data_IF_087500062357
#
_entry.id   IF_087500062357
#
_cell.length_a   1.000
_cell.length_b   1.000
_cell.length_c   1.000
_cell.angle_alpha   90.00
_cell.angle_beta   90.00
_cell.angle_gamma   90.00
#
_symmetry.space_group_name_H-M   'P 1'
#
loop_
_entity.id
_entity.type
_entity.pdbx_description
1 polymer ?
#
# COMPACT_ATOMS: atom_id res chain seq x y z
N UNK A 1 3.98 11.95 6.46
CA UNK A 1 3.28 11.01 5.89
C UNK A 1 5.13 10.40 5.40
N UNK A 2 5.22 8.96 5.57
CA UNK A 2 6.67 8.14 4.86
C UNK A 2 5.64 7.32 3.34
N UNK A 3 5.97 7.48 2.62
CA UNK A 3 5.21 6.05 1.15
C UNK A 3 6.83 5.35 0.74
N UNK A 4 6.81 4.07 0.90
CA UNK A 4 8.12 3.55 0.51
C UNK A 4 7.24 2.40 -1.06
N UNK A 5 7.80 2.65 -1.97
CA UNK A 5 7.57 1.21 -2.88
C UNK A 5 8.83 0.80 -3.27
N UNK A 6 8.56 -0.45 -2.92
CA UNK A 6 9.92 -1.58 -3.24
C UNK A 6 9.27 -2.36 -4.09
N UNK A 7 9.98 -2.61 -5.81
CA UNK A 7 9.96 -3.11 -6.56
C UNK A 7 10.47 -4.33 -6.84
N UNK A 8 10.56 -5.72 -6.49
CA UNK A 8 11.84 -6.44 -7.13
C UNK A 8 11.63 -6.98 -8.56
N UNK A 9 12.32 -6.66 -9.63
CA UNK A 9 11.54 -7.00 -11.02
C UNK A 9 12.74 -8.50 -11.56
N UNK A 10 13.07 -9.05 -10.91
CA UNK A 10 14.07 -10.46 -10.87
C UNK A 10 12.99 -11.65 -10.09
N UNK A 11 12.30 -11.18 -8.85
CA UNK A 11 11.21 -12.14 -8.85
C UNK A 11 10.14 -12.84 -9.21
N UNK A 12 9.82 -12.44 -10.34
CA UNK A 12 8.74 -13.03 -11.36
C UNK A 12 8.41 -11.49 -12.88
N UNK A 13 7.92 -13.32 -13.25
CA UNK A 13 7.26 -13.02 -14.73
C UNK A 13 6.38 -11.54 -15.09
N UNK A 14 7.12 -10.84 -14.66
CA UNK A 14 6.34 -9.31 -15.37
C UNK A 14 6.67 -9.59 -16.93
N UNK A 15 5.47 -10.92 -18.05
CA UNK A 15 5.40 -10.61 -19.04
C UNK A 15 5.10 -9.14 -20.18
N UNK A 16 5.67 -8.54 -20.64
CA UNK A 16 5.69 -7.74 -21.50
C UNK A 16 6.29 -6.21 -20.82
N UNK A 17 5.29 -5.28 -21.08
CA UNK A 17 6.06 -3.75 -20.69
C UNK A 17 5.57 -3.48 -19.19
N UNK A 18 6.47 -4.20 -18.50
CA UNK A 18 6.71 -3.68 -16.25
C UNK A 18 6.21 -2.19 -16.56
N UNK A 19 6.88 -1.46 -17.11
CA UNK A 19 6.41 -0.04 -16.62
C UNK A 19 4.66 -0.11 -17.00
N UNK A 20 4.29 -0.18 -18.03
CA UNK A 20 2.58 -0.24 -17.88
C UNK A 20 1.81 -1.16 -16.98
N UNK A 21 2.37 -2.37 -16.74
CA UNK A 21 1.69 -2.92 -15.95
C UNK A 21 1.86 -2.79 -14.30
N UNK A 22 3.01 -2.58 -14.04
CA UNK A 22 3.02 -1.54 -12.68
C UNK A 22 2.11 -0.39 -12.58
N UNK A 23 2.18 0.24 -13.70
CA UNK A 23 1.61 1.59 -13.48
C UNK A 23 0.05 1.31 -13.11
N UNK A 24 -0.73 -0.26 -14.34
CA UNK A 24 -1.80 -0.33 -13.71
C UNK A 24 -2.31 -0.85 -12.55
N UNK A 25 -0.81 -1.49 -12.07
CA UNK A 25 -1.89 -1.97 -10.67
C UNK A 25 -1.74 -0.81 -9.34
N UNK A 26 -0.34 0.15 -9.62
CA UNK A 26 -0.79 1.16 -8.76
C UNK A 26 -1.58 2.49 -8.49
N UNK A 27 -2.60 1.88 -10.24
CA UNK A 27 -4.06 2.97 -10.58
C UNK A 27 -4.99 2.17 -9.58
N UNK A 28 -4.97 1.02 -9.60
CA UNK A 28 -6.24 0.40 -9.39
C UNK A 28 -6.37 0.45 -7.48
N UNK A 29 -4.85 0.16 -7.13
CA UNK A 29 -4.62 0.18 -5.84
C UNK A 29 -4.86 1.37 -5.40
N UNK A 30 -4.30 2.56 -5.96
CA UNK A 30 -4.25 4.28 -5.49
C UNK A 30 -5.96 4.41 -5.21
N UNK A 31 -6.58 4.25 -6.78
CA UNK A 31 -8.26 4.65 -6.83
C UNK A 31 -8.45 3.70 -5.70
N UNK A 32 -8.71 2.45 -4.98
CA UNK A 32 -9.06 2.01 -3.53
C UNK A 32 -8.41 2.45 -2.47
N UNK A 33 -7.80 2.91 -2.07
CA UNK A 33 -7.36 4.07 -1.10
C UNK A 33 -8.35 4.54 0.08
N UNK A 34 -9.27 5.04 -0.75
CA UNK A 34 -10.43 5.64 -0.24
C UNK A 34 -11.11 4.84 0.36
N UNK A 35 -11.18 4.20 0.28
CA UNK A 35 -12.17 2.60 1.03
C UNK A 35 -11.32 1.96 1.95
N UNK A 36 -9.79 2.39 2.55
CA UNK A 36 -9.48 1.93 3.46
C UNK A 36 -9.06 3.01 4.65
N UNK A 37 -9.99 2.81 5.64
CA UNK A 37 -9.20 3.92 7.32
C UNK A 37 -7.94 4.17 7.34
N UNK A 38 -7.12 3.42 6.40
CA UNK A 38 -5.53 4.00 6.70
C UNK A 38 -4.81 3.70 7.93
N UNK A 39 -5.19 2.80 8.75
CA UNK A 39 -5.17 2.37 10.22
C UNK A 39 -3.67 1.80 10.05
N UNK A 40 -3.13 1.33 11.06
CA UNK A 40 -1.45 0.68 11.42
C UNK A 40 -2.37 -0.85 11.28
N UNK A 41 -1.46 -1.70 10.36
CA UNK A 41 -2.08 -2.71 10.32
C UNK A 41 -3.11 -2.94 9.36
N UNK A 42 -3.45 -1.98 7.71
CA UNK A 42 -4.17 -2.41 7.13
C UNK A 42 -3.61 -2.43 5.85
N UNK A 43 -3.95 -3.26 5.03
CA UNK A 43 -3.35 -3.93 3.95
C UNK A 43 -4.03 -4.44 3.01
N UNK A 44 -3.30 -4.63 2.11
CA UNK A 44 -4.03 -5.81 0.80
C UNK A 44 -3.25 -6.51 -0.06
N UNK A 45 -3.38 -7.34 -0.94
CA UNK A 45 -2.76 -7.98 -2.15
C UNK A 45 -2.93 -7.48 -3.20
N UNK A 46 -1.83 -6.81 -4.12
CA UNK A 46 -2.00 -6.30 -4.93
C UNK A 46 -1.91 -7.77 -6.58
N UNK A 47 -2.79 -7.26 -7.39
CA UNK A 47 -2.75 -8.21 -8.65
C UNK A 47 -2.04 -7.82 -9.79
N UNK A 48 -1.84 -8.93 -10.98
CA UNK A 48 -1.72 -8.48 -12.09
C UNK A 48 -2.84 -8.75 -13.17
N UNK A 49 -2.63 -8.48 -14.14
CA UNK A 49 -3.79 -8.35 -14.92
C UNK A 49 -4.48 -9.98 -15.22
N UNK A 50 -3.70 -10.97 -15.07
CA UNK A 50 -4.22 -12.55 -14.65
C UNK A 50 -4.63 -12.52 -13.16
N UNK A 51 -4.90 -11.56 -12.81
CA UNK A 51 -5.42 -11.75 -11.56
C UNK A 51 -4.23 -12.80 -10.46
N UNK A 52 -3.01 -13.34 -11.06
CA UNK A 52 -2.54 -13.61 -9.97
C UNK A 52 -1.51 -12.24 -9.14
N UNK A 53 -1.22 -12.80 -7.84
CA UNK A 53 -1.09 -11.95 -6.27
C UNK A 53 0.57 -11.76 -6.63
N UNK A 54 1.24 -10.72 -6.85
CA UNK A 54 2.09 -9.96 -7.12
C UNK A 54 2.87 -9.19 -5.96
N UNK A 55 2.12 -9.13 -4.92
CA UNK A 55 2.96 -8.40 -4.18
C UNK A 55 1.54 -7.95 -3.30
N UNK A 56 2.49 -7.28 -2.01
CA UNK A 56 1.00 -6.47 -0.85
C UNK A 56 1.38 -5.33 -0.54
N UNK A 57 0.13 -4.53 -0.06
CA UNK A 57 0.88 -3.23 0.72
C UNK A 57 0.08 -3.17 2.00
N UNK A 58 0.92 -2.42 3.03
CA UNK A 58 0.73 -2.64 4.22
C UNK A 58 0.54 -0.96 5.01
N UNK A 59 -0.16 -0.36 6.20
CA UNK A 59 0.27 0.93 6.22
C UNK A 59 1.18 0.07 8.12
N UNK A 60 1.94 0.74 7.95
CA UNK A 60 2.62 0.53 9.14
C UNK A 60 3.00 1.84 10.32
N UNK A 61 2.63 1.71 11.16
CA UNK A 61 2.50 3.02 12.52
C UNK A 61 2.55 1.85 14.12
N UNK A 62 2.14 3.04 14.95
CA UNK A 62 1.93 2.65 15.90
C UNK A 62 0.88 2.51 16.50
N UNK A 63 0.12 1.18 16.87
CA UNK A 63 -1.06 0.92 17.56
C UNK A 63 -1.72 2.07 18.49
N UNK A 64 -2.73 2.69 18.14
CA UNK A 64 -3.06 3.82 18.78
C UNK A 64 -2.64 5.18 18.65
N UNK A 65 -1.96 5.35 17.63
CA UNK A 65 -1.46 6.78 16.88
C UNK A 65 -2.92 6.96 15.90
N UNK A 66 -4.03 7.33 15.89
CA UNK A 66 -5.14 8.06 14.87
C UNK A 66 -4.43 9.02 14.38
N UNK A 67 -4.57 8.42 12.59
CA UNK A 67 -4.21 9.82 11.90
C UNK A 67 -4.43 11.68 11.94
N UNK A 68 -4.14 11.98 12.85
CA UNK A 68 -4.93 13.43 13.15
C UNK A 68 -5.06 13.66 14.46
N UNK A 69 -5.45 12.52 15.36
CA UNK A 69 -5.11 12.68 16.92
C UNK A 69 -3.93 13.18 17.56
N UNK A 70 -4.25 14.88 18.12
CA UNK A 70 -3.08 15.32 18.74
C UNK A 70 -2.90 14.07 20.21
N UNK A 71 -2.09 14.30 20.95
CA UNK A 71 -1.57 13.75 21.72
C UNK A 71 -1.95 14.10 22.57
N UNK A 72 -3.12 13.59 23.66
CA UNK A 72 -3.64 14.17 24.84
C UNK A 72 -2.65 14.27 25.63
N UNK A 73 -2.55 16.47 25.73
CA UNK A 73 -1.83 16.95 26.84
C UNK A 73 -1.57 15.79 27.96
N UNK A 74 -0.44 15.42 28.46
CA UNK A 74 -0.66 14.78 29.85
C UNK A 74 -0.42 16.26 30.62
N UNK A 75 -1.70 16.57 31.30
CA UNK A 75 -1.98 17.70 31.92
C UNK A 75 -1.13 17.44 33.37
N UNK A 76 -0.32 18.37 33.92
CA UNK A 76 0.43 18.55 34.65
C UNK A 76 -0.03 18.76 35.86
#
# INVERSE_FOLDING_TARGET
MKYVLEVDLEAGRMTGDTAAELGRILRYWGGNLHHYALRPGDGSGLYDSGYAEVGSWRVTGRPGEEPGEEPAEAGG
#
